data_IF_355024989929
#
_entry.id   IF_355024989929
#
_cell.length_a   1.000
_cell.length_b   1.000
_cell.length_c   1.000
_cell.angle_alpha   90.00
_cell.angle_beta   90.00
_cell.angle_gamma   90.00
#
_symmetry.space_group_name_H-M   'P 1'
#
loop_
_entity.id
_entity.type
_entity.pdbx_description
1 polymer ?
#
# COMPACT_ATOMS: atom_id res chain seq x y z
N UNK A 1 -20.24 25.60 -11.73
CA UNK A 1 -18.32 25.76 -12.39
C UNK A 1 -17.89 26.40 -11.16
N UNK A 2 -16.78 25.37 -10.42
CA UNK A 2 -15.83 25.97 -9.99
C UNK A 2 -14.34 24.97 -9.59
N UNK A 3 -13.53 25.65 -9.79
CA UNK A 3 -12.47 24.13 -10.00
C UNK A 3 -12.17 23.65 -8.37
N UNK A 4 -12.14 22.09 -8.62
CA UNK A 4 -11.41 21.50 -7.88
C UNK A 4 -10.02 20.50 -8.70
N UNK A 5 -9.23 20.61 -8.55
CA UNK A 5 -7.63 19.59 -9.17
C UNK A 5 -6.87 20.88 -8.94
N UNK A 6 -5.93 20.41 -7.96
CA UNK A 6 -4.17 19.93 -8.09
C UNK A 6 -4.21 20.42 -6.47
N UNK A 7 -3.90 19.10 -5.59
CA UNK A 7 -2.81 18.28 -4.96
C UNK A 7 -2.08 17.36 -5.16
N UNK A 8 -1.31 16.91 -6.28
CA UNK A 8 -0.24 15.98 -6.98
C UNK A 8 0.95 16.70 -6.95
N UNK A 9 1.57 17.40 -6.33
CA UNK A 9 2.72 17.61 -6.62
C UNK A 9 3.82 17.20 -5.89
N UNK A 10 3.53 16.87 -4.64
CA UNK A 10 4.14 16.90 -3.27
C UNK A 10 5.07 15.42 -3.01
N UNK A 11 5.19 14.33 -4.17
CA UNK A 11 5.99 13.31 -4.56
C UNK A 11 7.53 13.56 -5.21
N UNK A 12 7.85 14.43 -6.01
CA UNK A 12 8.41 14.76 -7.08
C UNK A 12 9.80 14.86 -6.94
N UNK A 13 10.07 14.89 -5.17
CA UNK A 13 11.40 15.43 -5.30
C UNK A 13 12.21 14.52 -4.10
N UNK A 14 12.20 13.62 -3.81
CA UNK A 14 12.70 12.60 -2.60
C UNK A 14 13.78 11.57 -2.90
N UNK A 15 14.14 11.42 -4.58
CA UNK A 15 14.84 10.25 -4.97
C UNK A 15 16.00 10.40 -5.85
N UNK A 16 16.45 11.61 -6.04
CA UNK A 16 17.90 11.87 -6.76
C UNK A 16 18.15 13.33 -6.16
N UNK A 17 18.88 13.10 -4.85
CA UNK A 17 20.07 13.31 -4.38
C UNK A 17 21.33 13.18 -5.07
N UNK A 18 21.67 13.80 -6.54
CA UNK A 18 22.98 13.37 -6.86
C UNK A 18 24.21 14.14 -6.16
N UNK A 19 24.66 13.28 -5.30
CA UNK A 19 26.60 13.72 -5.09
C UNK A 19 27.06 14.18 -6.15
N UNK A 20 27.08 15.15 -7.08
CA UNK A 20 27.94 15.57 -8.06
C UNK A 20 29.29 15.10 -7.06
N UNK A 21 29.24 14.30 -7.52
CA UNK A 21 31.00 13.72 -7.00
C UNK A 21 32.37 14.78 -7.82
N UNK A 22 32.36 16.34 -7.52
CA UNK A 22 33.66 16.74 -8.18
C UNK A 22 33.95 17.22 -7.03
N UNK A 23 35.61 16.71 -7.31
CA UNK A 23 36.60 17.05 -6.00
C UNK A 23 36.88 15.76 -5.60
N UNK A 24 38.05 14.39 -5.41
CA UNK A 24 38.81 13.52 -4.64
C UNK A 24 39.56 13.29 -5.67
N UNK A 25 40.49 14.36 -6.18
CA UNK A 25 42.09 14.62 -6.35
C UNK A 25 42.51 14.43 -5.19
N UNK A 26 42.94 13.86 -4.58
CA UNK A 26 43.48 13.80 -3.16
C UNK A 26 42.40 13.28 -2.08
N UNK A 27 43.27 12.26 -1.21
CA UNK A 27 44.10 11.34 -0.85
C UNK A 27 44.53 9.88 -1.02
N UNK A 28 45.99 10.04 -1.75
CA UNK A 28 46.28 8.47 -2.10
C UNK A 28 47.53 8.61 -0.92
N UNK A 29 47.96 8.95 0.20
CA UNK A 29 48.76 8.76 0.85
C UNK A 29 48.26 8.57 2.43
N UNK A 30 47.74 7.73 3.04
CA UNK A 30 46.77 7.91 4.54
C UNK A 30 46.15 6.29 4.87
N UNK A 31 46.89 5.05 4.22
CA UNK A 31 45.77 4.13 4.57
C UNK A 31 47.28 2.62 4.42
N UNK A 32 48.39 3.49 4.49
CA UNK A 32 49.35 2.59 4.99
C UNK A 32 50.25 2.72 6.47
N UNK A 33 49.15 2.11 7.61
CA UNK A 33 49.09 2.10 9.02
C UNK A 33 48.38 2.07 9.58
N UNK A 34 47.74 0.60 9.71
CA UNK A 34 47.45 0.22 11.10
C UNK A 34 46.67 -1.30 10.85
N UNK A 35 47.72 -2.36 10.73
CA UNK A 35 47.25 -3.93 10.14
C UNK A 35 46.08 -4.54 11.10
N UNK A 36 45.43 -5.36 10.55
CA UNK A 36 45.00 -6.13 11.39
C UNK A 36 44.49 -7.14 10.26
N UNK A 37 44.72 -8.55 10.58
CA UNK A 37 45.06 -9.64 9.73
C UNK A 37 43.51 -10.16 9.98
N UNK A 38 43.12 -11.22 9.32
CA UNK A 38 42.10 -12.49 8.64
C UNK A 38 40.85 -12.03 8.33
N UNK A 39 40.98 -12.70 7.38
CA UNK A 39 40.33 -13.82 6.88
C UNK A 39 40.16 -14.44 5.91
N UNK A 40 40.78 -15.14 4.89
CA UNK A 40 41.21 -16.12 3.86
C UNK A 40 39.70 -16.97 3.64
N UNK A 41 39.02 -16.48 2.65
CA UNK A 41 37.92 -17.27 1.92
C UNK A 41 37.92 -17.41 -0.02
N UNK A 42 38.44 -18.57 -0.38
CA UNK A 42 38.55 -18.63 -1.82
C UNK A 42 37.39 -18.23 -2.60
N UNK A 43 37.84 -17.23 -3.44
CA UNK A 43 37.28 -16.53 -4.10
C UNK A 43 37.26 -17.87 -5.59
N UNK A 44 36.62 -18.56 -5.97
CA UNK A 44 36.94 -19.03 -7.44
C UNK A 44 36.75 -17.98 -8.81
N UNK A 45 38.36 -17.90 -8.81
CA UNK A 45 38.39 -17.10 -10.10
C UNK A 45 38.06 -17.29 -11.47
N UNK A 46 37.10 -16.64 -11.85
CA UNK A 46 36.37 -16.84 -12.93
C UNK A 46 37.54 -15.58 -13.59
N UNK A 47 38.33 -16.13 -14.80
CA UNK A 47 39.42 -15.01 -15.34
C UNK A 47 38.26 -14.01 -15.91
N UNK A 48 38.33 -12.74 -15.27
CA UNK A 48 37.80 -11.79 -16.04
C UNK A 48 39.13 -11.28 -16.96
N UNK A 49 38.06 -11.47 -18.26
CA UNK A 49 38.76 -10.70 -20.10
C UNK A 49 39.68 -9.42 -18.87
N UNK A 50 40.21 -9.42 -18.97
CA UNK A 50 41.63 -8.03 -18.61
C UNK A 50 41.57 -6.73 -19.66
N UNK A 51 40.12 -6.25 -19.34
CA UNK A 51 39.53 -5.00 -20.21
C UNK A 51 41.28 -3.84 -20.66
N UNK A 52 41.47 -3.95 -21.84
CA UNK A 52 42.38 -3.34 -22.06
C UNK A 52 42.37 -1.84 -22.01
N UNK A 53 43.48 -1.39 -21.13
CA UNK A 53 43.71 0.10 -20.70
C UNK A 53 43.99 0.89 -21.76
N UNK A 54 42.61 1.57 -21.95
CA UNK A 54 42.84 2.97 -22.79
C UNK A 54 43.88 3.67 -22.71
N UNK A 55 44.51 3.99 -23.90
CA UNK A 55 45.52 5.61 -23.39
C UNK A 55 45.26 7.10 -23.60
N UNK A 56 44.70 7.63 -22.27
CA UNK A 56 44.33 8.30 -22.67
C UNK A 56 45.39 9.52 -22.35
N UNK A 57 45.30 10.48 -23.31
CA UNK A 57 45.94 11.42 -23.22
C UNK A 57 46.15 12.28 -21.86
N UNK A 58 47.15 13.21 -21.63
CA UNK A 58 47.50 14.13 -20.44
C UNK A 58 46.57 15.17 -20.51
N UNK A 59 46.05 15.82 -18.99
CA UNK A 59 45.19 16.83 -18.82
C UNK A 59 46.88 17.98 -18.91
N UNK A 60 46.70 19.00 -19.83
CA UNK A 60 47.60 20.10 -20.03
C UNK A 60 47.46 21.14 -18.77
N UNK A 61 48.89 21.32 -17.57
CA UNK A 61 48.00 21.93 -16.67
C UNK A 61 47.74 23.69 -16.92
N UNK A 62 48.33 24.11 -18.43
CA UNK A 62 47.10 25.67 -18.54
C UNK A 62 45.82 25.50 -18.61
N UNK A 63 45.65 24.25 -19.14
CA UNK A 63 43.74 23.81 -19.58
C UNK A 63 43.59 23.63 -18.12
N UNK A 64 44.00 22.54 -17.31
CA UNK A 64 43.69 22.77 -15.96
C UNK A 64 43.21 24.21 -14.76
N UNK A 65 44.23 25.29 -15.36
CA UNK A 65 44.23 26.58 -14.40
C UNK A 65 42.53 26.89 -15.18
N UNK A 66 42.69 26.94 -16.36
CA UNK A 66 41.15 27.60 -16.94
C UNK A 66 39.95 26.77 -16.81
N UNK A 67 40.21 25.11 -16.28
CA UNK A 67 38.89 24.49 -16.03
C UNK A 67 38.38 25.52 -14.53
N UNK A 68 39.60 25.60 -13.21
CA UNK A 68 39.46 25.54 -12.29
C UNK A 68 38.64 26.97 -12.61
N UNK A 69 39.04 27.63 -13.18
CA UNK A 69 38.60 29.21 -13.48
C UNK A 69 37.61 29.32 -13.78
N UNK A 70 36.58 28.45 -14.75
CA UNK A 70 35.64 28.24 -15.08
C UNK A 70 34.79 27.59 -14.11
N UNK A 71 35.16 26.51 -13.25
CA UNK A 71 34.73 26.27 -11.95
C UNK A 71 34.34 26.91 -10.40
N UNK A 72 35.41 27.90 -10.37
CA UNK A 72 35.47 29.23 -9.77
C UNK A 72 34.41 29.60 -9.74
N UNK A 73 33.84 30.56 -11.02
CA UNK A 73 32.75 31.22 -11.59
C UNK A 73 31.61 30.02 -11.51
N UNK A 74 31.30 29.11 -11.75
CA UNK A 74 30.12 28.20 -12.38
C UNK A 74 29.33 28.28 -10.26
N UNK A 75 30.88 27.81 -9.63
CA UNK A 75 30.30 27.84 -8.12
C UNK A 75 29.64 29.04 -7.72
N UNK A 76 29.91 30.33 -8.34
CA UNK A 76 29.88 31.18 -7.85
C UNK A 76 28.65 31.75 -8.16
N UNK A 77 27.96 30.85 -9.27
CA UNK A 77 26.73 31.55 -10.10
C UNK A 77 26.75 32.47 -10.94
N UNK A 78 28.50 32.49 -11.49
CA UNK A 78 28.67 33.67 -12.18
C UNK A 78 28.61 32.54 -13.81
N UNK A 79 27.51 31.94 -14.44
CA UNK A 79 27.50 31.25 -15.44
C UNK A 79 27.80 31.79 -16.62
N UNK A 80 27.71 33.24 -16.85
CA UNK A 80 28.01 33.90 -17.77
C UNK A 80 29.54 34.21 -18.07
N UNK A 81 30.15 34.29 -17.19
CA UNK A 81 31.85 34.17 -17.07
C UNK A 81 32.28 32.61 -16.98
N UNK A 82 31.89 31.58 -16.76
CA UNK A 82 32.06 30.64 -16.66
C UNK A 82 31.80 29.92 -18.02
N UNK A 83 30.59 30.72 -18.68
CA UNK A 83 30.21 30.13 -20.41
C UNK A 83 31.75 30.95 -20.97
N UNK A 84 31.82 31.76 -20.97
CA UNK A 84 32.74 32.64 -21.38
C UNK A 84 34.06 31.79 -21.67
N UNK A 85 34.89 31.79 -20.37
CA UNK A 85 35.60 30.63 -20.03
C UNK A 85 35.86 29.34 -21.55
N UNK A 86 35.17 29.44 -20.80
CA UNK A 86 34.74 27.72 -21.66
C UNK A 86 34.98 27.53 -23.16
N UNK A 87 33.70 28.39 -24.04
CA UNK A 87 33.80 29.20 -24.63
C UNK A 87 35.21 29.53 -25.87
N UNK A 88 36.04 30.18 -25.07
CA UNK A 88 37.30 30.38 -25.27
C UNK A 88 38.54 29.75 -25.60
N UNK A 89 37.98 28.38 -24.47
CA UNK A 89 38.88 26.66 -24.77
C UNK A 89 38.44 26.53 -25.56
N UNK A 90 37.01 26.14 -25.88
CA UNK A 90 36.81 25.51 -27.15
C UNK A 90 37.31 26.13 -28.89
N UNK A 91 37.02 27.49 -28.56
CA UNK A 91 37.57 27.92 -30.08
C UNK A 91 39.34 27.86 -29.84
N UNK A 92 39.53 28.02 -28.85
CA UNK A 92 41.31 27.49 -29.59
C UNK A 92 42.04 27.01 -30.28
N UNK A 93 43.04 27.08 -31.13
CA UNK A 93 43.71 26.07 -32.35
C UNK A 93 45.05 26.37 -32.20
N UNK A 94 45.38 25.20 -32.98
CA UNK A 94 47.06 25.10 -33.19
C UNK A 94 47.83 24.75 -32.08
N UNK A 95 48.41 24.92 -31.43
CA UNK A 95 49.42 24.70 -30.22
C UNK A 95 48.24 24.71 -28.53
N UNK A 96 46.74 25.18 -28.99
CA UNK A 96 46.11 25.74 -27.78
C UNK A 96 45.06 24.51 -27.61
N UNK A 97 44.92 23.73 -29.10
CA UNK A 97 43.62 23.00 -29.56
C UNK A 97 44.06 22.06 -28.28
N UNK A 98 42.50 21.64 -27.80
CA UNK A 98 42.33 20.72 -27.06
C UNK A 98 42.13 19.54 -27.12
N UNK A 99 42.84 18.00 -26.55
CA UNK A 99 42.75 17.04 -27.16
C UNK A 99 41.24 16.56 -26.46
N UNK A 100 41.10 15.47 -26.54
CA UNK A 100 39.96 14.61 -26.41
C UNK A 100 39.60 14.19 -24.75
N UNK A 101 40.83 14.14 -23.87
CA UNK A 101 40.36 13.83 -22.71
C UNK A 101 40.12 15.58 -22.04
N UNK A 102 41.01 16.71 -22.38
CA UNK A 102 40.41 18.39 -22.18
C UNK A 102 39.14 18.73 -22.52
N UNK A 103 39.00 18.02 -23.66
CA UNK A 103 37.31 18.52 -24.39
C UNK A 103 36.16 18.00 -23.75
N UNK A 104 36.78 16.98 -23.30
CA UNK A 104 35.52 15.73 -22.04
C UNK A 104 35.33 16.69 -20.71
N UNK A 105 36.25 17.17 -20.59
CA UNK A 105 36.46 18.10 -19.37
C UNK A 105 35.62 19.21 -19.40
N UNK A 106 36.28 19.92 -20.65
CA UNK A 106 34.92 21.53 -21.00
C UNK A 106 33.59 20.99 -21.16
N UNK A 107 33.48 19.50 -21.41
CA UNK A 107 31.93 19.33 -21.87
C UNK A 107 31.14 19.10 -20.52
N UNK A 108 32.06 18.36 -19.61
CA UNK A 108 31.58 18.14 -18.42
C UNK A 108 31.31 19.11 -17.52
N UNK A 109 32.04 20.05 -17.30
CA UNK A 109 31.37 21.72 -16.62
C UNK A 109 30.72 22.39 -17.50
N UNK A 110 30.61 22.29 -18.65
CA UNK A 110 29.07 22.84 -19.73
C UNK A 110 28.20 22.07 -18.57
N UNK A 111 28.40 20.83 -18.66
CA UNK A 111 26.90 19.91 -17.70
C UNK A 111 26.28 19.86 -16.70
N UNK A 112 27.69 20.61 -16.28
CA UNK A 112 27.04 20.88 -14.99
C UNK A 112 26.66 22.26 -14.29
N UNK A 113 27.14 23.13 -15.36
CA UNK A 113 26.60 24.59 -15.47
C UNK A 113 25.19 24.62 -15.92
N UNK A 114 24.78 23.72 -16.98
CA UNK A 114 23.42 23.36 -17.96
C UNK A 114 22.54 22.89 -16.31
N UNK A 115 22.98 21.98 -15.95
CA UNK A 115 22.00 21.26 -14.76
C UNK A 115 21.97 21.94 -13.74
N UNK A 116 23.18 22.51 -13.23
CA UNK A 116 22.58 23.88 -12.18
C UNK A 116 21.69 25.01 -12.24
N UNK A 117 21.28 25.35 -13.21
CA UNK A 117 20.69 26.03 -14.47
C UNK A 117 19.15 25.29 -14.74
N UNK A 118 18.73 24.03 -13.91
CA UNK A 118 17.84 23.25 -14.27
C UNK A 118 17.26 23.21 -15.97
N UNK A 119 18.40 23.27 -16.73
CA UNK A 119 17.98 22.96 -18.47
C UNK A 119 18.71 21.84 -18.66
N UNK A 120 17.95 20.89 -18.63
CA UNK A 120 18.41 19.04 -18.66
C UNK A 120 18.59 19.24 -20.23
N UNK A 121 17.73 19.59 -20.65
CA UNK A 121 18.08 19.09 -22.59
C UNK A 121 19.81 19.74 -22.84
N UNK A 122 20.03 20.82 -22.16
CA UNK A 122 21.52 21.58 -22.10
C UNK A 122 22.65 20.70 -22.17
N UNK A 123 22.23 19.83 -20.35
CA UNK A 123 23.07 19.41 -19.33
C UNK A 123 23.47 17.63 -20.20
N UNK A 124 22.29 17.36 -21.02
CA UNK A 124 22.13 16.02 -21.83
C UNK A 124 22.71 16.22 -23.10
N UNK A 125 22.58 16.96 -23.97
CA UNK A 125 23.59 17.53 -24.81
C UNK A 125 25.49 17.28 -24.66
N UNK A 126 25.30 18.34 -23.66
CA UNK A 126 26.89 18.16 -23.13
C UNK A 126 27.74 17.25 -22.66
N UNK A 127 26.85 16.48 -21.76
CA UNK A 127 27.39 14.81 -21.60
C UNK A 127 27.06 14.04 -22.52
N UNK A 128 26.24 13.69 -23.59
CA UNK A 128 26.42 13.55 -24.87
C UNK A 128 28.25 13.61 -25.95
N UNK A 129 28.42 15.08 -25.49
CA UNK A 129 29.65 15.23 -26.19
C UNK A 129 30.70 14.86 -25.60
N UNK A 130 30.75 14.83 -24.43
CA UNK A 130 31.66 13.96 -23.13
C UNK A 130 32.20 12.55 -24.02
N UNK A 131 31.08 11.98 -23.78
CA UNK A 131 31.20 10.23 -24.50
C UNK A 131 31.22 10.02 -25.92
N UNK A 132 31.41 11.10 -26.83
CA UNK A 132 31.56 11.32 -28.12
C UNK A 132 33.40 11.41 -28.07
N UNK A 133 33.80 11.49 -27.07
CA UNK A 133 35.66 12.06 -27.37
C UNK A 133 36.00 10.54 -27.22
N UNK A 134 37.29 10.51 -28.29
CA UNK A 134 37.56 9.23 -28.09
C UNK A 134 38.63 9.33 -27.24
N UNK A 135 39.27 7.87 -26.69
CA UNK A 135 40.12 7.66 -26.02
C UNK A 135 39.82 8.07 -23.96
N UNK A 136 38.88 8.65 -23.67
CA UNK A 136 38.58 8.87 -22.94
C UNK A 136 38.53 7.68 -21.79
N UNK A 137 39.45 8.34 -20.44
CA UNK A 137 39.39 7.58 -19.18
C UNK A 137 37.97 6.36 -18.79
N UNK A 138 38.13 5.24 -18.76
CA UNK A 138 36.75 4.12 -19.02
C UNK A 138 35.81 4.61 -17.84
N UNK A 139 36.50 4.82 -16.58
CA UNK A 139 35.61 5.45 -15.33
C UNK A 139 34.51 6.83 -16.06
N UNK A 140 35.61 7.95 -16.61
CA UNK A 140 34.88 8.92 -17.01
C UNK A 140 33.60 8.40 -18.24
N UNK A 141 33.62 7.73 -19.27
CA UNK A 141 32.74 6.92 -19.94
C UNK A 141 31.31 6.41 -19.09
N UNK A 142 32.06 5.76 -17.97
CA UNK A 142 31.29 5.02 -17.31
C UNK A 142 30.12 5.65 -16.36
N UNK A 143 30.43 6.85 -15.80
CA UNK A 143 29.85 7.75 -14.83
C UNK A 143 29.27 8.45 -15.60
N UNK A 144 29.42 8.94 -16.95
CA UNK A 144 28.55 10.34 -17.53
C UNK A 144 27.50 9.28 -18.58
N UNK A 145 27.21 7.85 -18.47
CA UNK A 145 26.42 7.35 -19.35
C UNK A 145 25.46 6.96 -18.22
N UNK A 146 25.89 6.61 -16.75
CA UNK A 146 25.02 6.41 -15.99
C UNK A 146 24.36 7.95 -15.52
N UNK A 147 24.79 9.15 -15.73
CA UNK A 147 24.24 10.73 -15.49
C UNK A 147 23.07 10.77 -16.97
N UNK A 148 23.79 10.31 -18.34
CA UNK A 148 22.81 10.61 -18.96
C UNK A 148 21.52 9.68 -19.08
N UNK A 149 21.88 8.62 -18.75
CA UNK A 149 20.71 7.84 -18.29
C UNK A 149 19.72 8.34 -16.75
N UNK A 150 19.51 9.19 -15.96
CA UNK A 150 19.58 9.68 -14.52
C UNK A 150 18.87 10.63 -15.44
N UNK A 151 19.50 11.60 -16.35
CA UNK A 151 18.56 12.91 -17.05
C UNK A 151 17.69 12.62 -18.03
N UNK A 152 17.84 11.58 -18.96
CA UNK A 152 16.78 10.86 -19.63
C UNK A 152 15.36 10.61 -18.99
N UNK A 153 16.02 9.67 -17.58
CA UNK A 153 14.50 9.51 -16.77
C UNK A 153 13.82 10.50 -15.73
N UNK A 154 14.55 11.79 -15.28
CA UNK A 154 13.92 12.80 -14.80
C UNK A 154 13.01 13.24 -16.13
N UNK A 155 13.85 13.68 -17.44
CA UNK A 155 12.78 14.68 -18.37
C UNK A 155 12.03 13.30 -18.70
N UNK A 156 11.13 12.09 -18.06
CA UNK A 156 10.45 11.32 -17.64
C UNK A 156 10.86 10.70 -19.99
N UNK A 157 12.05 10.67 -20.38
CA UNK A 157 12.32 9.95 -21.77
C UNK A 157 13.13 8.60 -21.24
N UNK A 158 11.88 7.53 -20.94
CA UNK A 158 12.02 6.38 -20.22
C UNK A 158 13.09 5.36 -21.15
N UNK A 159 12.58 5.34 -22.93
CA UNK A 159 12.76 4.72 -23.82
C UNK A 159 14.94 5.11 -23.40
N UNK A 160 15.13 6.12 -23.67
CA UNK A 160 16.46 6.47 -24.09
C UNK A 160 17.67 6.38 -22.86
N UNK A 161 16.63 6.65 -21.91
CA UNK A 161 16.77 6.25 -20.36
C UNK A 161 17.49 4.55 -19.90
N UNK A 162 16.49 3.65 -20.44
CA UNK A 162 16.76 2.19 -20.68
C UNK A 162 17.92 1.66 -21.87
N UNK A 163 17.71 2.63 -22.69
CA UNK A 163 18.96 2.10 -23.87
C UNK A 163 20.55 2.72 -23.19
N UNK A 164 19.94 4.05 -22.56
CA UNK A 164 21.66 4.20 -22.09
C UNK A 164 21.95 3.22 -21.05
N UNK A 165 21.12 3.52 -20.09
CA UNK A 165 21.56 2.68 -18.74
C UNK A 165 22.25 1.05 -19.08
N UNK A 166 21.30 0.54 -20.49
CA UNK A 166 21.95 -1.02 -20.89
C UNK A 166 23.07 -0.76 -21.27
N UNK A 167 23.54 0.62 -22.18
CA UNK A 167 25.05 0.52 -22.77
C UNK A 167 25.80 0.63 -21.10
N UNK A 168 25.48 1.46 -20.38
CA UNK A 168 25.90 1.58 -19.45
C UNK A 168 26.20 0.22 -18.25
N UNK A 169 25.86 -1.13 -18.76
CA UNK A 169 25.93 -2.40 -18.01
C UNK A 169 26.54 -2.97 -18.80
N UNK A 170 26.52 -2.73 -19.92
CA UNK A 170 27.66 -3.63 -21.07
C UNK A 170 29.23 -3.12 -20.90
N UNK A 171 29.14 -1.85 -19.84
CA UNK A 171 30.86 -1.42 -19.73
C UNK A 171 31.35 -1.54 -18.14
N UNK A 172 30.15 -1.75 -17.52
CA UNK A 172 30.37 -1.49 -15.84
C UNK A 172 30.80 -2.89 -15.45
N UNK A 173 32.08 -2.76 -14.50
CA UNK A 173 32.02 -4.60 -14.10
C UNK A 173 31.51 -5.21 -12.89
N UNK A 174 30.80 -4.52 -12.19
CA UNK A 174 29.81 -4.45 -10.84
C UNK A 174 29.09 -3.75 -10.75
N UNK A 175 28.12 -3.97 -11.63
CA UNK A 175 26.84 -2.57 -11.67
C UNK A 175 26.02 -3.22 -9.62
N UNK A 176 25.86 -1.82 -9.43
CA UNK A 176 25.01 -1.69 -8.40
C UNK A 176 23.19 -2.02 -7.85
N UNK A 177 23.33 -3.03 -6.82
CA UNK A 177 21.66 -2.87 -6.81
C UNK A 177 20.89 -1.98 -7.41
N UNK A 178 21.06 -0.93 -6.83
CA UNK A 178 20.53 0.58 -7.34
C UNK A 178 20.29 0.67 -8.68
N UNK A 179 21.53 0.43 -9.69
CA UNK A 179 21.46 0.47 -10.84
C UNK A 179 20.37 -0.17 -11.51
N UNK A 180 20.42 -1.84 -11.14
CA UNK A 180 19.41 -2.41 -11.40
C UNK A 180 17.88 -2.32 -10.86
N UNK A 181 17.34 -1.23 -9.98
CA UNK A 181 16.20 -0.85 -9.52
C UNK A 181 15.96 0.06 -10.67
N UNK A 182 16.93 0.73 -10.68
CA UNK A 182 16.90 2.47 -11.43
C UNK A 182 16.18 1.83 -13.23
N UNK A 183 16.98 0.74 -13.47
CA UNK A 183 16.49 0.10 -14.37
C UNK A 183 15.41 -1.41 -14.64
N UNK A 184 14.95 -1.24 -13.50
CA UNK A 184 13.82 -1.89 -13.53
C UNK A 184 12.23 -1.00 -13.05
N UNK A 185 12.50 0.17 -12.95
CA UNK A 185 11.59 1.78 -12.80
C UNK A 185 11.69 2.06 -14.21
N UNK A 186 12.83 2.00 -15.25
CA UNK A 186 12.72 2.38 -16.70
C UNK A 186 11.45 1.58 -17.30
N UNK A 187 11.72 0.23 -17.64
CA UNK A 187 11.44 -0.85 -17.81
C UNK A 187 9.57 -0.66 -17.25
N UNK A 188 9.36 -0.43 -16.40
CA UNK A 188 8.26 -0.37 -15.11
C UNK A 188 7.46 1.00 -16.53
N UNK A 189 7.98 1.77 -16.44
CA UNK A 189 7.52 2.90 -16.68
C UNK A 189 6.98 2.76 -18.90
N UNK A 190 7.63 1.81 -19.05
CA UNK A 190 7.71 1.31 -20.51
C UNK A 190 6.30 0.48 -20.41
N UNK A 191 6.18 -0.29 -19.62
CA UNK A 191 5.12 -1.31 -19.43
C UNK A 191 5.74 -2.95 -19.23
N UNK A 192 7.00 -2.84 -19.66
CA UNK A 192 7.92 -4.24 -19.82
C UNK A 192 7.35 -4.64 -18.23
N UNK A 193 6.76 -5.44 -17.53
CA UNK A 193 6.95 -6.01 -16.46
C UNK A 193 7.46 -7.00 -15.80
N UNK A 194 8.26 -7.59 -17.17
CA UNK A 194 8.99 -8.84 -17.03
C UNK A 194 10.30 -8.62 -16.75
N UNK A 195 10.95 -7.49 -17.54
CA UNK A 195 11.93 -6.91 -17.28
C UNK A 195 12.30 -6.02 -16.22
N UNK A 196 10.99 -5.28 -15.98
CA UNK A 196 11.19 -4.66 -14.80
C UNK A 196 11.03 -5.66 -13.42
N UNK A 197 10.76 -6.58 -13.68
CA UNK A 197 10.62 -7.77 -12.58
C UNK A 197 11.87 -8.37 -12.50
N UNK A 198 12.49 -8.95 -13.46
CA UNK A 198 13.77 -9.47 -13.53
C UNK A 198 14.69 -8.60 -13.11
N UNK A 199 15.06 -6.91 -13.39
CA UNK A 199 15.56 -6.35 -12.58
C UNK A 199 15.46 -5.82 -11.50
N UNK A 200 14.60 -6.00 -10.98
CA UNK A 200 13.91 -5.83 -9.11
C UNK A 200 14.78 -6.61 -8.06
N UNK A 201 14.30 -7.67 -8.81
CA UNK A 201 14.65 -9.58 -8.33
C UNK A 201 15.91 -9.62 -7.96
N UNK A 202 16.98 -9.07 -9.13
CA UNK A 202 18.16 -9.38 -9.12
C UNK A 202 18.91 -8.33 -7.83
N UNK A 203 18.48 -6.86 -7.53
CA UNK A 203 18.83 -5.92 -6.56
C UNK A 203 18.46 -6.83 -5.31
N UNK A 204 17.16 -7.09 -5.25
CA UNK A 204 16.83 -8.14 -3.91
C UNK A 204 17.93 -8.76 -3.38
N UNK A 205 18.15 -10.15 -4.39
CA UNK A 205 19.20 -11.01 -4.35
C UNK A 205 20.80 -10.53 -4.12
N UNK A 206 21.31 -9.70 -4.76
CA UNK A 206 21.94 -8.84 -4.12
C UNK A 206 22.62 -8.52 -2.80
N UNK A 207 21.48 -7.80 -2.20
CA UNK A 207 21.40 -7.43 -1.12
C UNK A 207 21.49 -8.55 0.03
N UNK A 208 20.47 -9.63 -0.13
CA UNK A 208 20.40 -10.99 0.53
C UNK A 208 21.74 -11.89 0.63
N UNK A 209 22.12 -12.25 -0.69
CA UNK A 209 23.51 -12.61 -0.84
C UNK A 209 24.91 -12.23 0.12
N UNK A 210 24.50 -10.86 0.44
CA UNK A 210 25.45 -9.71 1.25
C UNK A 210 25.29 -9.98 2.36
N UNK A 211 23.80 -10.52 2.74
CA UNK A 211 23.53 -10.60 3.99
C UNK A 211 22.73 -9.49 4.66
N UNK A 212 22.71 -8.69 4.05
CA UNK A 212 21.88 -7.17 3.93
C UNK A 212 20.47 -7.34 3.34
N UNK A 213 19.70 -6.70 4.39
CA UNK A 213 18.27 -6.13 4.20
C UNK A 213 17.79 -5.49 3.28
N UNK A 214 17.77 -6.25 1.65
CA UNK A 214 16.85 -5.16 0.76
C UNK A 214 15.85 -4.28 1.39
N UNK A 215 16.02 -2.80 0.75
CA UNK A 215 15.51 -1.85 0.83
C UNK A 215 13.64 -2.17 0.80
N UNK A 216 13.21 -1.31 1.80
CA UNK A 216 11.17 -1.44 1.59
C UNK A 216 10.79 -1.44 0.37
N UNK A 217 11.28 -0.08 -0.05
CA UNK A 217 10.95 0.29 -1.61
C UNK A 217 11.13 -0.92 -2.58
N UNK A 218 11.88 -1.39 -2.64
CA UNK A 218 12.25 -2.49 -3.60
C UNK A 218 11.55 -3.93 -3.25
N UNK A 219 10.58 -4.06 -2.15
CA UNK A 219 10.08 -4.99 -2.10
C UNK A 219 8.86 -4.63 -2.66
N UNK A 220 8.25 -3.34 -2.50
CA UNK A 220 6.87 -2.84 -3.20
C UNK A 220 6.81 -2.48 -4.32
N UNK A 221 8.30 -2.34 -4.67
CA UNK A 221 8.27 -2.58 -6.41
C UNK A 221 7.68 -4.53 -6.80
N UNK A 222 8.46 -4.87 -6.34
CA UNK A 222 8.90 -5.98 -6.80
C UNK A 222 7.02 -7.28 -5.96
N UNK A 223 6.52 -6.39 -5.07
CA UNK A 223 5.20 -6.70 -5.09
C UNK A 223 3.85 -6.25 -5.45
N UNK A 224 4.21 -5.05 -6.31
CA UNK A 224 3.37 -4.27 -7.20
C UNK A 224 3.42 -5.22 -8.85
N UNK A 225 4.94 -5.28 -8.96
CA UNK A 225 4.60 -6.12 -10.22
C UNK A 225 4.46 -7.47 -10.22
N UNK A 226 4.49 -8.56 -9.32
CA UNK A 226 3.71 -9.26 -9.31
C UNK A 226 2.52 -9.40 -9.11
N UNK A 227 1.96 -8.20 -8.48
CA UNK A 227 0.46 -8.04 -8.64
C UNK A 227 -0.28 -7.60 -10.39
N UNK A 228 0.41 -6.89 -10.56
CA UNK A 228 0.29 -6.58 -11.83
C UNK A 228 -0.07 -7.70 -13.40
N UNK A 229 0.74 -8.99 -12.75
CA UNK A 229 0.94 -9.76 -13.33
C UNK A 229 -0.16 -11.31 -12.99
N UNK A 230 -0.86 -11.12 -12.34
CA UNK A 230 -1.85 -11.78 -11.21
C UNK A 230 -1.58 -12.44 -10.67
N UNK A 231 0.39 -12.58 -10.35
CA UNK A 231 1.13 -13.57 -9.65
C UNK A 231 0.99 -13.37 -7.98
N UNK A 232 -0.31 -14.27 -7.77
CA UNK A 232 -1.01 -13.64 -6.09
C UNK A 232 0.14 -14.15 -5.24
N UNK A 233 0.76 -15.32 -5.32
CA UNK A 233 1.68 -16.26 -4.40
C UNK A 233 2.85 -15.40 -4.22
N UNK A 234 3.49 -15.27 -5.46
CA UNK A 234 4.78 -13.97 -4.77
C UNK A 234 4.38 -12.76 -4.20
N UNK A 235 2.97 -11.92 -4.67
CA UNK A 235 2.71 -11.04 -3.62
C UNK A 235 2.09 -11.12 -2.39
N UNK A 236 1.72 -12.31 -2.16
CA UNK A 236 2.00 -12.62 -0.92
C UNK A 236 3.28 -12.99 -0.16
N UNK A 237 4.03 -13.44 -1.11
CA UNK A 237 5.62 -13.71 -0.51
C UNK A 237 6.57 -12.60 -0.10
N UNK A 238 6.19 -11.37 -0.80
CA UNK A 238 6.72 -10.17 -1.03
C UNK A 238 5.98 -9.06 0.25
N UNK A 239 4.76 -9.66 0.63
CA UNK A 239 3.66 -8.73 1.70
C UNK A 239 4.27 -9.65 3.32
N UNK A 240 4.76 -10.83 2.69
CA UNK A 240 5.69 -11.38 4.18
C UNK A 240 6.49 -10.88 4.79
N UNK A 241 7.08 -10.68 3.47
CA UNK A 241 8.54 -9.94 3.74
C UNK A 241 8.03 -7.99 4.31
N UNK A 242 7.70 -7.98 3.72
CA UNK A 242 6.87 -6.25 4.18
C UNK A 242 6.80 -6.40 5.75
N UNK A 243 5.72 -7.41 5.86
CA UNK A 243 4.98 -7.38 7.48
C UNK A 243 5.73 -8.12 8.48
N UNK A 244 7.30 -8.50 7.81
CA UNK A 244 8.03 -9.18 8.54
C UNK A 244 8.94 -8.25 9.16
N UNK A 245 10.02 -7.42 7.79
CA UNK A 245 10.76 -6.29 8.02
C UNK A 245 10.52 -4.96 8.48
N UNK A 246 9.26 -4.82 7.85
CA UNK A 246 8.79 -3.31 8.00
C UNK A 246 7.28 -2.89 8.44
N UNK A 247 7.02 -3.54 9.61
CA UNK A 247 5.76 -3.99 10.08
C UNK A 247 4.99 -2.84 10.15
N UNK A 248 4.10 -1.92 8.77
CA UNK A 248 3.02 -1.01 8.72
C UNK A 248 1.95 -1.71 8.82
N UNK A 249 0.87 -0.91 9.06
CA UNK A 249 -0.64 -1.22 8.93
C UNK A 249 -0.88 -1.28 7.33
N UNK A 250 -0.93 -1.14 6.72
CA UNK A 250 -0.74 -1.06 5.42
C UNK A 250 -1.16 -2.67 4.94
N UNK A 251 0.27 -2.88 5.05
CA UNK A 251 1.00 -4.94 4.77
C UNK A 251 0.54 -5.62 5.43
N UNK A 252 -0.35 -5.58 6.29
CA UNK A 252 -1.07 -6.40 7.28
C UNK A 252 -2.38 -6.63 6.62
N UNK A 253 -2.91 -5.46 6.43
CA UNK A 253 -4.18 -5.38 5.24
C UNK A 253 -4.60 -6.02 4.13
N UNK A 254 -3.14 -5.53 3.51
CA UNK A 254 -3.03 -6.09 2.28
C UNK A 254 -2.64 -7.34 2.40
N UNK A 255 -1.66 -7.93 3.17
CA UNK A 255 -2.00 -9.42 3.43
C UNK A 255 -3.35 -10.52 3.47
N UNK A 256 -3.65 -9.74 4.39
CA UNK A 256 -5.12 -10.22 4.42
C UNK A 256 -6.24 -10.64 3.41
N UNK A 257 -6.03 -8.97 2.78
CA UNK A 257 -6.82 -8.93 1.49
C UNK A 257 -6.50 -10.12 0.00
N UNK A 258 -4.94 -10.22 0.16
CA UNK A 258 -4.28 -11.69 -0.22
C UNK A 258 -4.88 -13.04 -0.59
N UNK A 259 -4.77 -13.12 1.15
CA UNK A 259 -4.84 -14.47 1.51
C UNK A 259 -6.84 -14.86 1.15
N UNK A 260 -7.68 -13.89 1.02
CA UNK A 260 -8.80 -13.80 0.86
C UNK A 260 -8.89 -13.96 -0.20
N UNK A 261 -8.75 -13.22 -1.54
CA UNK A 261 -8.74 -13.17 -2.93
C UNK A 261 -8.16 -15.06 -3.06
N UNK A 262 -7.15 -15.65 -2.58
CA UNK A 262 -6.98 -16.97 -2.23
C UNK A 262 -8.12 -17.96 -1.86
N UNK A 263 -9.15 -17.32 -1.24
CA UNK A 263 -9.88 -17.90 -0.85
C UNK A 263 -9.44 -18.95 1.00
N UNK A 264 -8.09 -18.34 0.90
CA UNK A 264 -7.36 -18.99 2.09
C UNK A 264 -8.17 -18.40 3.76
N UNK A 265 -9.47 -18.69 3.83
CA UNK A 265 -10.21 -17.56 4.57
C UNK A 265 -9.03 -17.72 6.06
N UNK A 266 -9.12 -19.09 6.78
CA UNK A 266 -8.37 -18.89 7.76
C UNK A 266 -6.89 -17.83 8.30
N UNK A 267 -6.08 -18.04 6.87
CA UNK A 267 -5.24 -17.15 6.81
C UNK A 267 -5.62 -15.96 6.67
N UNK A 268 -6.28 -15.35 6.04
CA UNK A 268 -7.20 -14.19 5.57
C UNK A 268 -7.50 -13.11 7.29
N UNK A 269 -8.19 -14.17 7.93
CA UNK A 269 -8.58 -14.13 9.38
C UNK A 269 -7.14 -13.84 10.47
N UNK A 270 -6.30 -14.73 10.19
CA UNK A 270 -4.98 -15.20 11.36
C UNK A 270 -4.45 -13.48 11.06
N UNK A 271 -4.07 -13.11 10.14
CA UNK A 271 -3.67 -12.09 9.45
C UNK A 271 -4.36 -10.53 10.34
N UNK A 272 -5.71 -10.62 10.06
CA UNK A 272 -6.20 -9.46 10.49
C UNK A 272 -6.12 -9.34 11.48
N UNK A 273 -6.16 -10.61 11.85
CA UNK A 273 -6.74 -10.43 14.18
C UNK A 273 -5.41 -10.53 14.33
N UNK A 274 -4.50 -10.70 14.04
CA UNK A 274 -2.69 -10.12 14.17
C UNK A 274 -2.31 -8.97 14.47
N UNK A 275 -2.91 -7.57 13.11
CA UNK A 275 -2.55 -6.90 12.99
C UNK A 275 -4.20 -5.96 14.15
N UNK A 276 -5.47 -6.51 14.11
CA UNK A 276 -5.99 -5.83 15.11
C UNK A 276 -5.45 -5.82 16.65
N UNK A 277 -4.90 -7.26 17.04
CA UNK A 277 -4.30 -7.09 17.85
C UNK A 277 -2.72 -6.57 18.24
N UNK A 278 -2.58 -5.94 17.26
CA UNK A 278 -1.22 -4.51 17.57
C UNK A 278 -1.62 -3.64 17.36
N UNK A 279 -3.16 -3.02 17.82
CA UNK A 279 -3.79 -2.10 16.81
C UNK A 279 -3.52 -0.83 15.75
N UNK A 280 -3.30 -2.18 14.81
CA UNK A 280 -2.64 -1.53 13.55
C UNK A 280 -4.09 -0.95 12.74
N UNK A 281 -5.23 -1.94 12.76
CA UNK A 281 -6.58 -1.14 12.06
C UNK A 281 -7.26 -0.11 12.59
N UNK A 282 -6.41 1.22 12.46
CA UNK A 282 -6.61 2.18 12.80
C UNK A 282 -8.10 3.40 11.65
N UNK A 283 -8.49 2.43 10.85
CA UNK A 283 -9.69 3.17 9.91
C UNK A 283 -11.06 2.26 10.42
N UNK A 284 -12.05 2.95 10.42
CA UNK A 284 -13.59 2.30 10.61
C UNK A 284 -13.40 1.07 9.84
N UNK A 285 -13.41 1.64 8.52
CA UNK A 285 -13.52 0.27 7.74
C UNK A 285 -12.71 -1.20 7.52
N UNK A 286 -11.93 -0.74 8.21
CA UNK A 286 -10.66 -2.11 8.66
C UNK A 286 -11.47 -2.73 9.84
N UNK A 287 -12.49 -1.77 10.54
CA UNK A 287 -12.30 -2.34 11.99
C UNK A 287 -13.69 -3.47 11.69
N UNK A 288 -14.56 -2.52 10.89
CA UNK A 288 -15.98 -2.88 10.30
C UNK A 288 -15.39 -4.21 9.25
N UNK A 289 -14.61 -4.33 8.99
CA UNK A 289 -14.00 -5.69 7.78
C UNK A 289 -13.59 -6.48 8.83
N UNK A 290 -12.77 -6.56 10.20
CA UNK A 290 -12.36 -7.19 11.52
C UNK A 290 -13.40 -7.89 11.39
N UNK A 291 -14.71 -7.53 12.33
CA UNK A 291 -15.44 -7.83 12.68
C UNK A 291 -16.60 -8.63 11.89
N UNK A 292 -16.62 -8.59 10.43
CA UNK A 292 -17.29 -9.46 9.48
C UNK A 292 -15.77 -10.71 9.06
N UNK A 293 -14.82 -10.75 9.24
CA UNK A 293 -14.03 -11.68 9.67
C UNK A 293 -14.20 -12.72 10.61
N UNK A 294 -14.33 -11.89 11.92
CA UNK A 294 -15.17 -12.88 12.85
C UNK A 294 -16.26 -13.56 12.92
N UNK A 295 -17.24 -12.65 12.18
CA UNK A 295 -18.61 -13.38 12.17
C UNK A 295 -18.67 -14.55 11.39
N UNK A 296 -17.52 -14.26 9.92
CA UNK A 296 -17.26 -15.52 9.15
C UNK A 296 -16.57 -17.05 9.92
N UNK A 297 -15.45 -16.35 10.62
CA UNK A 297 -14.86 -17.60 11.23
C UNK A 297 -15.63 -17.88 12.32
N UNK A 298 -16.83 -17.63 12.77
CA UNK A 298 -17.54 -18.00 13.31
C UNK A 298 -17.40 -17.95 15.62
N UNK A 299 -16.47 -16.40 15.20
CA UNK A 299 -16.92 -16.08 16.59
C UNK A 299 -17.52 -14.85 16.72
N UNK A 300 -18.20 -14.97 16.99
CA UNK A 300 -19.31 -13.37 16.92
C UNK A 300 -18.73 -12.64 18.08
N UNK A 301 -18.57 -13.02 19.46
CA UNK A 301 -18.06 -12.27 20.10
C UNK A 301 -16.90 -11.20 20.45
N UNK A 302 -15.77 -11.41 20.00
CA UNK A 302 -14.74 -10.83 19.17
C UNK A 302 -15.39 -9.88 18.36
N UNK A 303 -16.07 -10.20 16.91
CA UNK A 303 -16.72 -9.46 16.02
C UNK A 303 -17.67 -8.04 17.03
N UNK A 304 -18.50 -8.19 17.81
CA UNK A 304 -18.69 -7.74 18.64
C UNK A 304 -18.07 -6.83 19.56
N UNK A 305 -17.15 -7.26 19.82
CA UNK A 305 -16.21 -6.50 20.68
C UNK A 305 -15.29 -5.42 20.02
N UNK A 306 -14.72 -5.68 18.35
CA UNK A 306 -14.01 -4.65 17.67
C UNK A 306 -15.25 -3.68 17.33
N UNK A 307 -16.96 -3.98 17.23
CA UNK A 307 -17.38 -3.29 16.77
C UNK A 307 -17.69 -1.85 18.01
N UNK A 308 -17.76 -2.51 19.32
CA UNK A 308 -18.05 -1.90 20.43
C UNK A 308 -16.82 -0.75 20.55
N UNK A 309 -15.88 -1.60 20.44
CA UNK A 309 -14.20 -0.53 20.75
C UNK A 309 -14.21 0.21 20.07
N UNK A 310 -14.57 0.05 18.38
CA UNK A 310 -14.55 1.07 17.46
C UNK A 310 -15.19 2.26 17.34
N UNK A 311 -16.96 2.17 18.10
CA UNK A 311 -17.88 3.21 18.31
C UNK A 311 -16.96 3.66 19.47
N UNK A 312 -16.55 3.37 20.48
CA UNK A 312 -16.43 4.03 21.73
C UNK A 312 -14.92 4.89 21.35
N UNK A 313 -14.33 4.11 20.52
CA UNK A 313 -12.93 5.16 20.24
C UNK A 313 -13.06 6.42 18.70
N UNK A 314 -14.40 6.62 18.39
CA UNK A 314 -14.84 7.12 17.83
C UNK A 314 -13.97 6.32 15.69
N UNK A 315 -13.78 5.24 15.85
CA UNK A 315 -12.66 5.06 14.88
C UNK A 315 -14.02 4.72 13.69
N UNK A 316 -15.28 4.07 14.33
CA UNK A 316 -16.45 3.56 13.20
C UNK A 316 -17.29 4.88 13.77
N UNK A 317 -17.91 5.02 12.44
CA UNK A 317 -19.35 6.17 12.19
C UNK A 317 -20.45 4.93 13.27
N UNK A 318 -21.01 5.90 13.86
CA UNK A 318 -22.31 5.44 14.71
C UNK A 318 -23.80 5.38 13.99
N UNK A 319 -23.50 5.01 12.66
CA UNK A 319 -24.41 4.64 12.16
C UNK A 319 -25.51 3.31 12.24
N UNK A 320 -26.63 3.61 11.79
CA UNK A 320 -27.50 2.87 12.19
C UNK A 320 -27.08 1.38 12.02
N UNK A 321 -26.70 0.96 10.68
CA UNK A 321 -25.79 -0.35 9.79
C UNK A 321 -24.65 -0.68 11.00
N UNK A 322 -23.80 0.42 11.49
CA UNK A 322 -22.76 -0.37 12.37
C UNK A 322 -23.12 -0.67 12.93
N UNK A 323 -24.25 -0.20 14.22
CA UNK A 323 -24.90 -0.80 15.18
C UNK A 323 -25.62 -1.91 15.54
N UNK A 324 -26.58 -2.53 13.97
CA UNK A 324 -26.85 -3.54 13.96
C UNK A 324 -25.70 -4.42 13.79
N UNK A 325 -24.80 -4.54 12.96
CA UNK A 325 -23.53 -5.41 13.22
C UNK A 325 -23.51 -5.90 14.65
N UNK A 326 -23.21 -4.32 15.57
CA UNK A 326 -22.95 -5.06 16.84
C UNK A 326 -23.76 -5.96 17.66
N UNK A 327 -24.62 -5.53 17.47
CA UNK A 327 -26.25 -6.10 17.98
C UNK A 327 -26.41 -7.86 17.61
N UNK A 328 -26.29 -7.37 16.29
CA UNK A 328 -26.30 -9.18 15.95
C UNK A 328 -25.39 -9.85 16.04
N UNK A 329 -24.22 -9.39 16.26
CA UNK A 329 -23.13 -10.40 16.87
C UNK A 329 -23.27 -10.75 18.49
N UNK A 330 -23.29 -9.69 19.16
CA UNK A 330 -23.44 -9.48 20.36
C UNK A 330 -24.53 -10.95 20.83
N UNK A 331 -25.97 -10.84 19.69
CA UNK A 331 -27.06 -11.86 20.22
C UNK A 331 -26.33 -13.32 19.29
N UNK A 332 -25.81 -13.33 18.54
CA UNK A 332 -25.02 -14.77 18.12
C UNK A 332 -24.66 -14.98 19.05
N UNK A 333 -23.44 -14.21 19.61
CA UNK A 333 -22.94 -14.78 20.89
C UNK A 333 -24.13 -15.32 22.04
N UNK A 334 -24.58 -15.20 21.97
CA UNK A 334 -26.13 -14.98 23.38
C UNK A 334 -25.62 -13.87 24.55
N UNK A 335 -25.32 -13.12 23.81
CA UNK A 335 -24.61 -11.90 24.75
C UNK A 335 -26.10 -11.04 24.90
N UNK A 336 -27.19 -11.66 25.07
CA UNK A 336 -28.47 -10.54 24.68
C UNK A 336 -28.40 -9.56 25.45
N UNK A 337 -28.58 -9.42 26.84
CA UNK A 337 -28.56 -7.99 28.03
C UNK A 337 -27.23 -7.20 26.79
N UNK A 338 -26.39 -7.19 25.87
CA UNK A 338 -25.22 -6.81 25.38
C UNK A 338 -25.85 -5.92 23.83
N UNK A 339 -26.77 -6.90 23.10
CA UNK A 339 -27.36 -6.79 22.46
C UNK A 339 -28.25 -5.79 22.08
N UNK A 340 -29.24 -5.79 22.93
CA UNK A 340 -30.47 -5.23 23.10
C UNK A 340 -30.10 -3.44 23.02
N UNK A 341 -29.03 -2.81 23.61
CA UNK A 341 -28.94 -1.13 23.34
C UNK A 341 -27.97 -1.01 22.11
N UNK A 342 -27.29 -1.92 21.51
CA UNK A 342 -27.01 -2.37 19.94
C UNK A 342 -28.13 -1.86 19.47
N UNK A 343 -28.79 -2.74 19.63
CA UNK A 343 -30.48 -2.99 18.56
C UNK A 343 -31.03 -1.70 18.85
N UNK A 344 -31.32 -1.17 20.10
CA UNK A 344 -32.37 -0.05 19.99
C UNK A 344 -31.43 1.31 19.12
N UNK A 345 -30.20 1.33 19.89
CA UNK A 345 -29.98 2.49 18.59
C UNK A 345 -29.55 2.29 17.03
N UNK A 346 -29.58 0.52 17.01
CA UNK A 346 -29.60 0.72 15.48
C UNK A 346 -30.97 1.20 15.07
N UNK A 347 -32.24 0.09 15.38
CA UNK A 347 -33.66 0.54 15.32
C UNK A 347 -33.80 1.94 15.32
N UNK A 348 -33.44 3.07 16.54
CA UNK A 348 -34.02 4.14 16.25
C UNK A 348 -33.51 5.10 15.56
N UNK A 349 -31.99 4.77 14.44
CA UNK A 349 -31.35 5.16 13.62
C UNK A 349 -31.99 4.94 12.43
N UNK A 350 -32.63 4.02 12.26
CA UNK A 350 -33.11 3.36 10.86
C UNK A 350 -34.25 4.22 10.30
N UNK A 351 -34.39 3.72 9.13
CA UNK A 351 -35.64 4.77 8.10
C UNK A 351 -36.75 3.61 8.04
N UNK A 352 -36.58 2.20 8.09
CA UNK A 352 -37.27 1.37 8.27
C UNK A 352 -37.97 0.75 9.35
N UNK A 353 -38.99 -0.17 9.38
CA UNK A 353 -39.47 -0.91 10.36
C UNK A 353 -38.73 -2.46 10.37
N UNK A 354 -38.02 -3.10 9.46
CA UNK A 354 -37.27 -4.20 9.36
C UNK A 354 -36.19 -4.31 11.22
N UNK A 355 -35.76 -3.16 11.54
CA UNK A 355 -34.83 -2.96 12.38
C UNK A 355 -35.33 -3.05 14.43
N UNK A 356 -36.53 -2.70 13.77
CA UNK A 356 -38.06 -2.33 15.07
C UNK A 356 -37.99 -3.92 15.03
N UNK A 357 -38.34 -4.84 14.03
CA UNK A 357 -38.93 -6.21 13.80
C UNK A 357 -37.62 -7.09 14.77
N UNK A 358 -36.48 -6.64 14.17
CA UNK A 358 -35.64 -7.21 14.58
C UNK A 358 -35.04 -6.77 16.37
N UNK A 359 -34.88 -5.78 16.90
CA UNK A 359 -34.95 -5.38 18.22
C UNK A 359 -36.05 -6.21 19.05
N UNK A 360 -37.23 -6.62 18.52
CA UNK A 360 -38.23 -7.14 19.14
C UNK A 360 -38.03 -8.50 19.46
N UNK A 361 -37.26 -9.08 18.43
CA UNK A 361 -37.07 -10.26 18.76
C UNK A 361 -35.70 -10.57 19.34
N UNK A 362 -35.08 -9.67 19.62
CA UNK A 362 -33.70 -9.66 20.58
C UNK A 362 -34.71 -9.80 22.13
N UNK A 363 -35.36 -8.56 21.93
CA UNK A 363 -36.25 -8.63 23.38
C UNK A 363 -37.12 -10.15 23.55
N UNK A 364 -37.76 -10.59 22.91
CA UNK A 364 -37.89 -12.34 23.34
C UNK A 364 -36.73 -12.90 23.72
N UNK A 365 -35.79 -12.80 22.78
CA UNK A 365 -34.61 -13.37 23.34
C UNK A 365 -34.22 -13.15 24.78
N UNK A 366 -34.66 -11.96 25.23
CA UNK A 366 -34.26 -11.63 26.69
C UNK A 366 -35.32 -12.01 27.69
N UNK A 367 -36.46 -12.44 27.41
CA UNK A 367 -37.62 -12.34 27.76
C UNK A 367 -38.50 -10.88 28.14
N UNK A 368 -38.22 -9.64 27.25
CA UNK A 368 -38.66 -8.52 27.41
C UNK A 368 -39.69 -8.37 26.63
N UNK A 369 -40.97 -9.10 26.97
CA UNK A 369 -42.14 -9.25 26.42
C UNK A 369 -42.72 -8.00 26.02
N UNK A 370 -42.65 -7.09 27.07
CA UNK A 370 -43.73 -5.87 26.52
C UNK A 370 -42.65 -4.72 26.14
N UNK A 371 -41.55 -4.87 25.95
CA UNK A 371 -40.68 -3.88 24.84
C UNK A 371 -40.31 -4.38 23.67
N UNK A 372 -40.66 -6.28 23.89
CA UNK A 372 -40.91 -6.94 22.44
C UNK A 372 -41.95 -6.30 21.49
N UNK A 373 -43.15 -6.45 22.53
CA UNK A 373 -44.43 -5.60 22.08
C UNK A 373 -44.31 -4.79 21.59
N UNK A 374 -43.79 -3.92 21.68
CA UNK A 374 -43.74 -2.15 21.22
C UNK A 374 -43.25 -1.93 20.61
N UNK A 375 -41.23 -2.88 19.72
CA UNK A 375 -40.68 -2.83 19.06
C UNK A 375 -41.25 -3.21 17.76
N UNK A 376 -42.25 -3.99 18.08
CA UNK A 376 -42.70 -4.89 17.11
C UNK A 376 -43.69 -4.19 16.28
N UNK A 377 -44.86 -4.00 16.97
CA UNK A 377 -45.70 -2.72 16.51
C UNK A 377 -45.49 -1.58 15.89
N UNK A 378 -44.35 -1.36 16.45
CA UNK A 378 -43.21 0.15 15.81
C UNK A 378 -43.06 -0.11 14.33
N UNK A 379 -42.54 -1.25 14.24
CA UNK A 379 -41.93 -1.70 13.28
C UNK A 379 -42.76 -1.99 11.86
N UNK A 380 -44.01 -2.88 12.38
CA UNK A 380 -44.82 -2.96 11.69
C UNK A 380 -45.88 -1.90 11.28
N UNK A 381 -45.63 -1.20 11.99
CA UNK A 381 -46.73 0.41 11.80
C UNK A 381 -45.93 1.13 10.79
N UNK A 382 -44.61 0.93 10.67
CA UNK A 382 -43.50 2.08 9.89
C UNK A 382 -43.21 1.73 8.51
N UNK A 383 -43.68 0.45 8.49
CA UNK A 383 -43.55 -0.51 6.92
C UNK A 383 -41.88 -0.85 6.58
N UNK A 384 -41.76 -1.57 5.76
CA UNK A 384 -40.41 -1.47 5.30
C UNK A 384 -39.47 -3.29 5.76
N UNK A 385 -40.84 -3.60 6.62
CA UNK A 385 -40.52 -5.14 7.10
C UNK A 385 -40.52 -6.50 6.08
N UNK A 386 -39.45 -6.69 5.86
CA UNK A 386 -39.41 -7.60 4.37
C UNK A 386 -40.12 -9.53 4.76
N UNK A 387 -40.68 -9.72 6.04
CA UNK A 387 -41.14 -10.73 6.81
C UNK A 387 -42.34 -10.19 8.00
N UNK A 388 -43.17 -9.32 7.04
CA UNK A 388 -44.25 -9.24 7.86
C UNK A 388 -44.42 -9.75 9.02
N UNK A 389 -45.14 -11.63 8.02
CA UNK A 389 -45.54 -12.57 8.48
C UNK A 389 -44.79 -13.13 9.66
N UNK A 390 -43.35 -13.00 9.86
CA UNK A 390 -42.49 -13.55 10.83
C UNK A 390 -42.54 -12.72 11.84
N UNK A 391 -42.77 -11.11 11.42
CA UNK A 391 -42.84 -9.77 12.89
C UNK A 391 -44.31 -10.08 13.88
N UNK A 392 -45.13 -10.62 13.21
CA UNK A 392 -46.67 -10.77 13.89
C UNK A 392 -46.44 -12.17 14.19
N UNK A 393 -46.11 -13.26 13.76
CA UNK A 393 -45.56 -14.60 14.55
C UNK A 393 -44.83 -13.94 15.88
N UNK A 394 -43.98 -13.11 16.09
CA UNK A 394 -43.34 -12.60 17.14
C UNK A 394 -43.81 -11.93 17.71
N UNK A 395 -44.81 -10.93 16.88
CA UNK A 395 -45.96 -9.97 18.37
C UNK A 395 -46.95 -11.05 18.94
N UNK A 396 -47.39 -11.86 17.83
CA UNK A 396 -48.67 -12.86 18.80
C UNK A 396 -47.79 -14.02 19.72
N UNK A 397 -46.20 -14.14 19.61
CA UNK A 397 -46.03 -14.72 20.70
C UNK A 397 -45.44 -13.75 21.56
N UNK A 398 -44.90 -12.60 21.83
CA UNK A 398 -44.88 -11.50 23.00
C UNK A 398 -46.37 -11.27 23.76
N UNK A 399 -47.30 -11.50 22.53
CA UNK A 399 -48.78 -10.87 23.32
C UNK A 399 -49.21 -12.10 24.04
N UNK A 400 -48.69 -13.49 23.94
CA UNK A 400 -48.68 -14.64 24.40
C UNK A 400 -48.23 -14.82 26.09
N UNK A 401 -47.15 -14.45 25.96
CA UNK A 401 -46.30 -14.08 27.12
C UNK A 401 -46.97 -12.82 27.86
N UNK A 402 -47.07 -12.64 27.96
CA UNK A 402 -47.82 -11.19 28.74
C UNK A 402 -49.40 -11.17 28.51
N UNK A 403 -49.98 -12.79 28.22
CA UNK A 403 -51.15 -13.29 28.55
C UNK A 403 -52.30 -12.24 27.93
N UNK A 404 -52.52 -11.58 26.80
CA UNK A 404 -52.88 -10.81 26.29
C UNK A 404 -53.55 -11.99 24.89
N UNK A 405 -54.57 -12.73 25.35
CA UNK A 405 -54.37 -13.90 24.32
C UNK A 405 -55.18 -13.18 23.08
N UNK A 406 -56.19 -12.61 23.23
CA UNK A 406 -56.80 -12.01 22.31
C UNK A 406 -56.08 -11.35 21.13
N UNK A 407 -55.07 -10.48 21.57
CA UNK A 407 -54.35 -9.76 20.65
C UNK A 407 -53.14 -10.74 19.99
N UNK A 408 -52.73 -12.07 21.04
CA UNK A 408 -51.80 -12.27 20.16
C UNK A 408 -52.46 -13.94 19.51
N UNK A 409 -53.67 -14.23 19.23
CA UNK A 409 -54.89 -14.14 18.33
C UNK A 409 -54.73 -13.70 17.13
N UNK A 410 -55.23 -12.78 17.12
CA UNK A 410 -55.31 -11.72 15.90
C UNK A 410 -53.65 -11.65 15.41
N UNK A 411 -52.50 -11.41 15.74
CA UNK A 411 -51.73 -11.42 14.94
C UNK A 411 -50.47 -12.98 14.68
N UNK A 412 -50.98 -13.52 15.26
CA UNK A 412 -50.94 -15.13 14.84
C UNK A 412 -52.08 -15.25 13.50
N UNK A 413 -52.98 -15.24 13.36
CA UNK A 413 -53.68 -14.77 12.67
C UNK A 413 -53.27 -13.74 11.21
N UNK A 414 -52.75 -12.98 11.59
CA UNK A 414 -52.70 -12.03 10.50
C UNK A 414 -51.30 -12.76 9.27
N UNK A 415 -50.12 -13.45 10.48
CA UNK A 415 -49.24 -14.08 9.96
C UNK A 415 -49.64 -15.40 9.18
N UNK A 416 -50.86 -16.09 10.18
CA UNK A 416 -50.88 -16.87 9.16
C UNK A 416 -51.59 -17.02 7.29
N UNK A 417 -51.94 -15.39 7.09
CA UNK A 417 -52.37 -15.42 5.84
C UNK A 417 -51.16 -15.71 4.75
N UNK A 418 -50.24 -15.35 5.45
CA UNK A 418 -48.79 -15.78 4.28
C UNK A 418 -48.45 -17.17 4.82
N UNK A 419 -48.57 -18.11 3.25
CA UNK A 419 -48.36 -19.59 2.98
C UNK A 419 -46.95 -19.90 3.85
N UNK A 420 -45.76 -18.56 3.82
CA UNK A 420 -44.94 -19.42 4.70
C UNK A 420 -45.03 -19.56 6.24
N UNK A 421 -45.81 -18.65 6.70
CA UNK A 421 -46.25 -19.02 8.56
C UNK A 421 -47.32 -19.08 8.44
N UNK A 422 -48.25 -19.82 7.26
CA UNK A 422 -49.82 -20.45 7.81
C UNK A 422 -49.40 -21.69 8.67
N UNK A 423 -48.24 -22.68 8.94
CA UNK A 423 -48.29 -24.16 9.64
C UNK A 423 -48.28 -23.19 10.88
N UNK A 424 -46.85 -22.67 11.06
CA UNK A 424 -46.49 -22.45 12.60
C UNK A 424 -47.50 -21.43 13.09
N UNK A 425 -48.14 -20.12 12.36
CA UNK A 425 -49.54 -19.70 13.05
C UNK A 425 -50.68 -20.44 13.41
N UNK A 426 -51.02 -21.84 12.97
CA UNK A 426 -51.80 -22.06 13.10
C UNK A 426 -51.65 -23.59 14.54
N UNK A 427 -50.20 -23.83 15.00
CA UNK A 427 -49.85 -24.48 15.55
C UNK A 427 -49.74 -23.63 17.31
N UNK A 428 -49.22 -22.32 16.38
CA UNK A 428 -49.52 -21.17 17.68
C UNK A 428 -51.05 -21.13 18.48
N UNK A 429 -52.22 -20.95 17.27
CA UNK A 429 -53.53 -20.78 17.59
C UNK A 429 -53.76 -21.77 18.09
N UNK A 430 -53.51 -22.83 17.81
CA UNK A 430 -54.02 -24.46 18.57
C UNK A 430 -53.26 -24.72 20.02
N UNK A 431 -52.39 -23.96 20.19
CA UNK A 431 -51.40 -24.33 21.49
C UNK A 431 -52.04 -22.83 22.44
N UNK A 432 -52.54 -22.01 21.61
CA UNK A 432 -53.03 -20.75 23.01
C UNK A 432 -54.29 -21.35 23.00
N UNK A 433 -55.33 -22.10 22.21
CA UNK A 433 -56.52 -22.27 22.67
C UNK A 433 -56.33 -23.28 23.99
N UNK A 434 -55.60 -24.63 23.61
CA UNK A 434 -55.52 -25.66 24.96
C UNK A 434 -54.85 -24.82 26.26
N UNK A 435 -53.69 -23.54 26.33
CA UNK A 435 -53.78 -22.85 27.13
C UNK A 435 -55.06 -22.36 27.77
N UNK A 436 -55.85 -21.52 26.94
CA UNK A 436 -57.38 -21.09 27.34
C UNK A 436 -58.41 -22.12 28.11
N UNK A 437 -58.10 -23.45 27.89
CA UNK A 437 -59.31 -24.31 28.23
C UNK A 437 -58.67 -24.60 29.58
N UNK A 438 -57.41 -24.94 29.58
CA UNK A 438 -56.44 -25.27 31.33
C UNK A 438 -56.77 -23.97 31.91
N UNK A 439 -56.89 -22.91 31.21
CA UNK A 439 -57.02 -21.48 32.35
C UNK A 439 -58.56 -21.73 33.21
N UNK A 440 -59.22 -22.44 31.97
CA UNK A 440 -60.85 -21.86 32.29
C UNK A 440 -61.15 -23.29 33.61
N UNK A 441 -60.67 -24.37 33.25
CA UNK A 441 -60.65 -25.57 34.10
C UNK A 441 -60.42 -25.17 35.33
N UNK A 442 -58.89 -24.61 35.50
CA UNK A 442 -57.99 -24.23 36.39
C UNK A 442 -58.76 -22.95 37.44
N UNK A 443 -60.02 -22.47 37.07
CA UNK A 443 -61.12 -21.96 37.30
C UNK A 443 -62.06 -21.97 38.13
N UNK A 444 -62.70 -23.27 37.77
CA UNK A 444 -63.51 -24.42 37.86
C UNK A 444 -63.62 -24.68 39.28
N UNK A 445 -62.07 -25.15 39.31
CA UNK A 445 -61.43 -25.96 40.46
C UNK A 445 -61.65 -24.89 41.76
#
# INVERSE_FOLDING_TARGET
>A
MQNLSNKHVWMRAAALSLPLMLAQVGIEKASEAVGFQASTAFAQEAKKEERETRRTPALRNKVYEKLAEAQTAAEAKDWATARSVLDAMIDASGKRELNSYELANVYNLYAFIHYSNEDFPGALEAYRNVIAQPDIPLAMETNTKYTIAQLYFVQEDWKNGVDMLLEWFAVTDQPSATAHVLLSQGYYQLKDYDNALANVKIAIQMEEDKGRLPKEQWYNLARFLYFERNDVDNTIDMLRNLVTYYPKDQYWIQLSHMYGEKKEEGKQLSVMDAAYAQDLLTKGPERVTMAYLYLQGEVPYKAAQVMDRGLKEKLIDPTSKNYEIMGSAYRQAQEVAKAIPAMEIAAEKSEDGELYARLGNVYLDGDKFEEAIAALEKGLKRGGVRREDNAQLSLGMAYFNTKQYDKARKAFKEAGKDKRSETYAKQWIKYLNSELERQAKLAED
#
